data_IF_545828792944
#
_entry.id   IF_545828792944
#
_cell.length_a   1.000
_cell.length_b   1.000
_cell.length_c   1.000
_cell.angle_alpha   90.00
_cell.angle_beta   90.00
_cell.angle_gamma   90.00
#
_symmetry.space_group_name_H-M   'P 1'
#
loop_
_entity.id
_entity.type
_entity.pdbx_description
1 polymer ?
#
# COMPACT_ATOMS: atom_id res chain seq x y z
N UNK A 1 -10.22 35.35 64.73
CA UNK A 1 -9.26 34.99 64.72
C UNK A 1 -7.93 34.52 64.02
N UNK A 2 -7.07 35.22 64.86
CA UNK A 2 -5.23 34.49 63.91
C UNK A 2 -5.08 33.22 64.42
N UNK A 3 -4.62 32.77 63.31
CA UNK A 3 -3.10 31.80 63.58
C UNK A 3 -2.79 31.40 62.43
N UNK A 4 -2.31 31.57 61.30
CA UNK A 4 -0.34 30.73 61.09
C UNK A 4 -0.70 29.75 60.34
N UNK A 5 0.37 29.57 59.56
CA UNK A 5 1.16 28.71 58.98
C UNK A 5 2.19 28.67 59.77
N UNK A 6 3.01 27.46 59.56
CA UNK A 6 3.43 26.74 58.42
C UNK A 6 3.86 25.47 58.52
N UNK A 7 4.11 24.42 57.48
CA UNK A 7 5.25 24.37 56.99
C UNK A 7 5.22 23.24 55.36
N UNK A 8 5.88 23.23 54.46
CA UNK A 8 6.75 23.08 53.22
C UNK A 8 6.90 21.23 53.17
N UNK A 9 7.47 20.86 52.14
CA UNK A 9 6.87 20.01 51.00
C UNK A 9 7.45 18.63 50.84
N UNK A 10 6.62 17.61 49.82
CA UNK A 10 7.50 16.10 49.98
C UNK A 10 7.72 16.30 48.44
N UNK A 11 8.73 16.11 48.12
CA UNK A 11 9.11 15.64 47.51
C UNK A 11 9.00 15.35 45.74
N UNK A 12 9.20 16.87 44.91
CA UNK A 12 9.92 16.39 43.61
C UNK A 12 10.76 15.27 43.25
N UNK A 13 10.19 14.34 42.35
CA UNK A 13 11.30 13.28 41.67
C UNK A 13 11.41 13.90 40.01
N UNK A 14 13.13 14.68 40.27
CA UNK A 14 13.51 15.29 39.05
C UNK A 14 14.45 14.06 38.39
N UNK A 15 13.50 13.70 37.15
CA UNK A 15 14.95 12.40 36.55
C UNK A 15 15.10 13.32 35.50
N UNK A 16 16.57 13.47 36.11
CA UNK A 16 17.65 14.03 35.07
C UNK A 16 17.89 13.28 33.74
N UNK A 17 16.95 13.60 32.57
CA UNK A 17 17.24 13.00 31.19
C UNK A 17 18.40 13.84 31.09
N UNK A 18 19.47 13.44 31.24
CA UNK A 18 20.41 14.18 30.08
C UNK A 18 20.41 13.47 28.87
N UNK A 19 20.12 14.15 27.93
CA UNK A 19 20.06 14.30 26.74
C UNK A 19 21.74 14.90 26.57
N UNK A 20 22.42 14.25 26.54
CA UNK A 20 23.69 14.89 25.23
C UNK A 20 22.98 15.29 24.31
N UNK A 21 22.44 16.03 23.82
CA UNK A 21 22.11 16.85 22.82
C UNK A 21 24.29 16.88 22.09
N UNK A 22 24.22 16.15 21.71
CA UNK A 22 25.64 16.62 20.86
C UNK A 22 25.46 17.47 20.03
N UNK A 23 25.68 18.46 20.64
CA UNK A 23 25.58 19.65 19.58
C UNK A 23 26.58 19.42 18.17
N UNK A 24 26.39 18.97 17.27
CA UNK A 24 26.87 18.68 16.07
C UNK A 24 26.68 20.69 15.61
N UNK A 25 27.90 20.86 15.31
CA UNK A 25 27.79 22.64 15.20
C UNK A 25 27.51 22.72 13.68
N UNK A 26 26.36 22.31 13.12
CA UNK A 26 25.83 22.76 11.99
C UNK A 26 26.04 24.20 11.70
N UNK A 27 27.39 25.23 11.20
CA UNK A 27 27.35 25.91 10.78
C UNK A 27 28.77 26.31 10.96
N UNK A 28 29.97 25.55 10.41
CA UNK A 28 31.24 25.44 10.09
C UNK A 28 31.49 27.20 8.68
N UNK A 29 31.71 28.15 8.90
CA UNK A 29 31.60 29.03 7.97
C UNK A 29 33.05 28.58 7.34
N UNK A 30 32.67 27.77 5.95
CA UNK A 30 33.93 27.26 5.06
C UNK A 30 34.47 28.31 4.82
N UNK A 31 35.67 28.62 5.12
CA UNK A 31 37.21 29.65 5.05
C UNK A 31 37.75 28.64 3.94
N UNK A 32 37.31 28.88 2.45
CA UNK A 32 37.67 28.16 1.08
C UNK A 32 39.69 28.12 1.75
N UNK A 33 39.56 27.32 1.88
CA UNK A 33 41.17 26.40 1.92
C UNK A 33 42.17 27.33 0.62
N UNK A 34 43.14 28.33 0.67
CA UNK A 34 43.68 28.84 0.00
C UNK A 34 45.38 28.48 -0.14
N UNK A 35 45.61 28.08 0.54
CA UNK A 35 46.86 27.51 0.89
C UNK A 35 46.92 26.25 0.75
N UNK A 36 48.77 25.54 0.51
CA UNK A 36 49.08 24.07 0.97
C UNK A 36 48.92 23.46 1.83
N UNK A 37 49.02 24.27 3.19
CA UNK A 37 49.00 23.95 5.17
C UNK A 37 47.45 23.80 4.83
N UNK A 38 46.47 25.05 4.72
CA UNK A 38 45.19 24.69 5.08
C UNK A 38 44.19 23.44 4.25
N UNK A 39 45.08 22.97 2.71
CA UNK A 39 44.30 21.87 2.23
C UNK A 39 44.89 20.80 2.79
N UNK A 40 46.07 20.77 3.47
CA UNK A 40 46.61 19.79 3.92
C UNK A 40 45.50 19.52 5.51
N UNK A 41 45.68 20.28 6.30
CA UNK A 41 44.64 20.48 7.10
C UNK A 41 43.05 19.72 7.24
N UNK A 42 42.65 20.14 6.02
CA UNK A 42 41.23 19.93 5.69
C UNK A 42 40.96 18.22 5.18
N UNK A 43 41.95 18.29 4.28
CA UNK A 43 42.46 16.35 3.89
C UNK A 43 42.79 15.64 5.42
N UNK A 44 43.62 15.93 6.00
CA UNK A 44 43.76 15.61 7.17
C UNK A 44 42.82 15.20 8.33
N UNK A 45 41.26 15.82 8.06
CA UNK A 45 40.04 15.94 8.75
C UNK A 45 39.74 14.55 8.00
N UNK A 46 39.58 13.83 7.02
CA UNK A 46 39.21 12.42 6.43
C UNK A 46 39.85 11.74 7.20
N UNK A 47 41.09 11.84 7.59
CA UNK A 47 42.08 10.66 8.42
C UNK A 47 41.22 9.71 9.42
N UNK A 48 41.58 8.50 8.98
CA UNK A 48 40.36 7.51 9.69
C UNK A 48 38.97 7.28 9.57
N UNK A 49 38.59 8.38 8.78
CA UNK A 49 37.18 8.51 8.40
C UNK A 49 36.85 7.52 7.96
N UNK A 50 35.61 6.68 8.89
CA UNK A 50 34.53 5.51 8.68
C UNK A 50 33.96 5.60 6.95
N UNK A 51 33.85 6.53 6.33
CA UNK A 51 33.25 6.58 4.61
C UNK A 51 35.01 5.95 3.88
N UNK A 52 35.54 6.31 4.21
CA UNK A 52 36.89 6.07 3.67
C UNK A 52 37.40 5.14 3.70
N UNK A 53 37.24 4.38 5.07
CA UNK A 53 37.95 3.09 5.61
C UNK A 53 37.35 2.15 4.71
N UNK A 54 35.39 2.60 4.31
CA UNK A 54 34.77 1.63 3.93
C UNK A 54 35.13 1.08 1.94
N UNK A 55 35.34 3.08 1.82
CA UNK A 55 35.39 2.70 0.38
C UNK A 55 36.90 3.50 0.04
N UNK A 56 37.78 2.34 0.31
CA UNK A 56 39.30 2.88 0.01
C UNK A 56 39.39 3.58 -1.23
N UNK A 57 38.67 3.83 -2.05
CA UNK A 57 39.34 4.48 -3.56
C UNK A 57 39.08 6.28 -2.89
N UNK A 58 38.35 6.32 -1.78
CA UNK A 58 38.62 7.98 -1.99
C UNK A 58 39.54 8.07 -0.57
N UNK A 59 39.90 7.01 -0.28
CA UNK A 59 41.42 6.73 1.05
C UNK A 59 42.39 7.39 0.12
N UNK A 60 42.77 6.23 -0.74
CA UNK A 60 43.34 6.44 -1.83
C UNK A 60 43.97 7.57 -2.51
N UNK A 61 42.68 8.14 -3.10
CA UNK A 61 42.58 9.96 -3.28
C UNK A 61 42.97 10.66 -2.44
N UNK A 62 42.61 10.67 -1.42
CA UNK A 62 42.90 11.50 -0.28
C UNK A 62 44.54 11.44 0.31
N UNK A 63 45.15 10.73 0.21
CA UNK A 63 46.16 10.20 0.38
C UNK A 63 47.31 10.47 -0.77
N UNK A 64 46.93 10.90 -2.33
CA UNK A 64 47.51 10.94 -2.82
C UNK A 64 47.35 12.48 -3.09
N UNK A 65 46.21 13.32 -2.64
CA UNK A 65 46.37 14.68 -2.70
C UNK A 65 47.18 15.32 -1.81
N UNK A 66 46.95 14.92 -0.31
CA UNK A 66 48.22 14.75 0.59
C UNK A 66 49.70 14.85 -0.27
N UNK A 67 49.83 13.55 -0.78
CA UNK A 67 51.47 13.34 -1.24
C UNK A 67 51.81 14.79 -2.50
N UNK A 68 50.99 15.03 -2.79
CA UNK A 68 51.21 16.17 -4.50
C UNK A 68 50.87 17.82 -3.75
N UNK A 69 50.17 18.00 -2.73
CA UNK A 69 50.42 19.54 -1.89
C UNK A 69 51.52 19.52 -1.11
N UNK A 70 52.29 18.07 -0.75
CA UNK A 70 53.67 18.18 -0.29
C UNK A 70 55.07 18.68 -0.95
N UNK A 71 54.38 18.18 -2.47
CA UNK A 71 55.63 18.08 -3.37
C UNK A 71 55.51 19.16 -3.95
N UNK A 72 56.59 20.11 -4.72
CA UNK A 72 56.86 21.35 -5.46
C UNK A 72 56.25 22.49 -5.35
N UNK A 73 55.92 23.47 -6.14
CA UNK A 73 55.40 24.31 -5.80
C UNK A 73 54.07 24.00 -6.33
N UNK A 74 53.27 25.17 -4.92
CA UNK A 74 51.73 25.10 -5.08
C UNK A 74 51.11 25.73 -5.98
N UNK A 75 50.72 25.93 -7.08
CA UNK A 75 50.32 26.79 -8.21
C UNK A 75 48.86 26.89 -7.93
N UNK A 76 48.26 28.10 -8.72
CA UNK A 76 46.50 28.25 -9.02
C UNK A 76 45.57 27.50 -9.11
N UNK A 77 46.12 26.45 -10.20
CA UNK A 77 45.75 25.12 -10.47
C UNK A 77 45.79 24.02 -9.57
N UNK A 78 46.85 23.46 -8.64
CA UNK A 78 46.69 22.63 -7.50
C UNK A 78 45.74 23.16 -6.88
N UNK A 79 45.50 24.77 -6.49
CA UNK A 79 44.45 25.46 -5.71
C UNK A 79 43.23 24.92 -5.63
N UNK A 80 43.10 24.90 -7.31
CA UNK A 80 41.48 24.72 -8.19
C UNK A 80 41.64 23.66 -7.90
N UNK A 81 42.10 22.58 -7.92
CA UNK A 81 42.09 21.14 -8.41
C UNK A 81 42.16 20.32 -6.72
N UNK A 82 42.66 20.92 -5.59
CA UNK A 82 42.41 20.49 -4.43
C UNK A 82 41.11 20.61 -3.53
N UNK A 83 41.06 22.00 -3.97
CA UNK A 83 39.16 22.48 -3.49
C UNK A 83 38.08 21.45 -4.51
N UNK A 84 38.89 21.10 -5.56
CA UNK A 84 37.24 20.20 -6.21
C UNK A 84 37.46 18.45 -5.08
N UNK A 85 38.82 18.47 -4.99
CA UNK A 85 39.42 17.01 -4.39
C UNK A 85 38.28 17.10 -2.61
N UNK A 86 38.56 17.87 -2.10
CA UNK A 86 37.72 18.03 -0.99
C UNK A 86 36.55 18.47 -0.88
N UNK A 87 35.73 18.78 -2.10
CA UNK A 87 34.22 18.60 -1.86
C UNK A 87 33.76 17.46 -2.32
N UNK A 88 34.35 16.82 -3.28
CA UNK A 88 34.14 15.22 -3.57
C UNK A 88 34.41 14.36 -1.99
N UNK A 89 35.29 14.57 -1.22
CA UNK A 89 35.06 14.02 0.04
C UNK A 89 34.09 14.15 0.64
N UNK A 90 34.02 15.77 0.80
CA UNK A 90 33.04 15.91 2.00
C UNK A 90 31.72 15.68 1.62
N UNK A 91 30.94 15.49 0.42
CA UNK A 91 29.76 15.15 -0.11
C UNK A 91 30.01 13.80 0.10
N UNK A 92 31.08 12.96 -0.54
CA UNK A 92 30.92 11.32 -0.50
C UNK A 92 30.68 11.31 1.10
N UNK A 93 31.47 11.95 2.15
CA UNK A 93 31.34 11.38 3.72
C UNK A 93 29.65 11.75 4.35
N UNK A 94 29.57 12.68 3.38
CA UNK A 94 27.61 13.39 3.73
C UNK A 94 26.52 12.08 2.82
N UNK A 95 26.84 11.43 1.94
CA UNK A 95 25.83 10.23 1.27
C UNK A 95 26.32 9.09 2.03
N UNK A 96 27.42 9.10 2.78
CA UNK A 96 27.77 7.82 3.44
C UNK A 96 26.96 8.09 4.73
N UNK A 97 27.12 8.93 5.59
CA UNK A 97 26.61 9.58 6.75
C UNK A 97 25.00 9.37 6.17
N UNK A 98 24.15 9.83 5.62
CA UNK A 98 22.67 9.63 5.65
C UNK A 98 22.32 8.58 4.86
N UNK A 99 23.36 7.38 4.37
CA UNK A 99 23.25 6.02 4.19
C UNK A 99 23.17 4.94 6.14
N UNK A 100 24.28 5.73 6.69
CA UNK A 100 24.12 5.12 7.90
C UNK A 100 23.00 5.61 8.77
N UNK A 101 22.70 6.49 8.73
CA UNK A 101 21.39 7.21 9.22
C UNK A 101 20.09 6.33 8.38
N UNK A 102 20.27 5.32 7.64
CA UNK A 102 18.99 4.73 6.50
C UNK A 102 18.56 5.82 5.99
N UNK A 103 18.50 6.90 5.72
CA UNK A 103 18.05 8.03 4.77
C UNK A 103 17.75 7.92 3.56
N UNK A 104 17.71 7.09 3.37
CA UNK A 104 18.17 6.26 1.91
C UNK A 104 17.98 7.74 0.90
N UNK A 105 16.70 8.50 0.58
CA UNK A 105 16.78 9.26 -0.96
C UNK A 105 17.74 10.35 -0.36
N UNK A 106 18.22 11.25 1.22
CA UNK A 106 19.21 11.30 1.27
C UNK A 106 20.32 11.40 0.69
N UNK A 107 20.50 10.15 0.77
CA UNK A 107 21.97 9.28 0.52
C UNK A 107 21.99 9.23 -0.89
N UNK A 108 21.04 8.87 -1.70
CA UNK A 108 21.23 8.41 -3.06
C UNK A 108 21.40 10.63 -3.53
N UNK A 109 20.46 11.29 -3.14
CA UNK A 109 20.99 12.71 -3.56
C UNK A 109 21.89 12.95 -3.35
N UNK A 110 22.75 12.78 -2.33
CA UNK A 110 24.16 13.15 -2.35
C UNK A 110 24.93 12.58 -3.05
N UNK A 111 24.98 10.85 -3.09
CA UNK A 111 25.95 10.44 -4.01
C UNK A 111 25.92 11.01 -5.36
N UNK A 112 24.50 11.28 -5.78
CA UNK A 112 24.40 12.62 -7.19
C UNK A 112 25.35 13.73 -7.15
N UNK A 113 25.31 14.48 -6.24
CA UNK A 113 26.13 15.81 -5.65
C UNK A 113 27.38 15.48 -5.74
N UNK A 114 28.21 14.09 -5.55
CA UNK A 114 29.36 14.00 -5.66
C UNK A 114 29.62 13.69 -6.74
N UNK A 115 28.94 12.64 -7.73
CA UNK A 115 28.93 12.69 -8.71
C UNK A 115 29.47 13.47 -9.67
N UNK A 116 28.43 14.96 -9.52
CA UNK A 116 28.61 16.30 -10.12
C UNK A 116 29.68 16.61 -9.76
N UNK A 117 30.46 16.71 -8.57
CA UNK A 117 31.46 17.09 -7.70
C UNK A 117 32.61 16.59 -8.51
N UNK A 118 32.46 15.08 -9.22
CA UNK A 118 33.69 14.21 -9.69
C UNK A 118 33.71 14.88 -11.06
N UNK A 119 32.77 15.61 -11.91
CA UNK A 119 32.96 15.98 -13.09
C UNK A 119 33.93 17.47 -13.02
N UNK A 120 33.21 18.33 -11.68
CA UNK A 120 34.18 19.24 -11.53
C UNK A 120 35.61 19.05 -11.46
N UNK A 121 35.84 18.05 -10.54
CA UNK A 121 37.49 17.86 -10.26
C UNK A 121 37.53 17.45 -11.75
N UNK A 122 37.25 16.39 -12.56
CA UNK A 122 37.83 16.51 -13.87
C UNK A 122 37.99 17.61 -14.44
N UNK A 123 36.58 18.25 -14.63
CA UNK A 123 37.25 20.11 -15.10
C UNK A 123 38.39 20.68 -14.68
N UNK A 124 38.25 20.40 -13.67
CA UNK A 124 39.92 21.20 -12.59
C UNK A 124 41.26 20.52 -12.84
N UNK A 125 41.11 19.74 -14.04
CA UNK A 125 42.46 19.02 -14.49
C UNK A 125 42.94 17.69 -13.36
N UNK A 126 41.99 16.92 -12.17
CA UNK A 126 42.05 15.93 -11.34
C UNK A 126 41.35 14.99 -11.97
N UNK A 127 41.85 14.34 -13.47
CA UNK A 127 41.58 13.11 -14.03
C UNK A 127 41.88 11.99 -12.88
N UNK A 128 42.71 11.95 -12.40
CA UNK A 128 43.56 10.89 -11.68
C UNK A 128 42.52 10.56 -10.52
N UNK A 129 42.05 11.78 -9.66
CA UNK A 129 41.15 11.76 -8.66
C UNK A 129 39.65 11.01 -8.56
N UNK A 130 39.47 12.13 -10.27
CA UNK A 130 37.87 11.84 -10.74
C UNK A 130 38.12 10.18 -10.93
N UNK A 131 38.99 9.47 -11.46
CA UNK A 131 38.73 8.07 -11.89
C UNK A 131 38.62 7.01 -10.85
N UNK A 132 39.29 7.35 -9.49
CA UNK A 132 39.15 7.10 -8.08
C UNK A 132 37.76 7.16 -7.51
N UNK A 133 37.34 8.58 -7.27
CA UNK A 133 36.28 8.69 -6.42
C UNK A 133 34.83 8.23 -7.38
N UNK A 134 35.07 7.96 -9.04
CA UNK A 134 34.43 7.24 -10.02
C UNK A 134 34.03 5.61 -9.19
N UNK A 135 34.98 5.11 -9.21
CA UNK A 135 35.27 3.77 -8.66
C UNK A 135 34.42 3.56 -7.56
N UNK A 136 35.20 4.47 -6.23
CA UNK A 136 34.49 4.57 -5.03
C UNK A 136 33.05 4.50 -5.14
N UNK A 137 32.64 5.66 -5.74
CA UNK A 137 31.05 6.00 -6.27
C UNK A 137 30.13 4.60 -6.53
N UNK A 138 30.56 4.04 -7.71
CA UNK A 138 29.48 3.05 -8.05
C UNK A 138 29.82 1.88 -7.16
N UNK A 139 30.99 1.37 -6.27
CA UNK A 139 30.65 0.47 -5.49
C UNK A 139 29.64 0.63 -4.78
N UNK A 140 29.58 2.35 -3.77
CA UNK A 140 28.22 2.68 -3.39
C UNK A 140 27.16 2.49 -3.52
N UNK A 141 27.03 2.96 -4.94
CA UNK A 141 25.79 2.66 -5.79
C UNK A 141 25.51 1.11 -5.77
N UNK A 142 26.56 0.04 -5.97
CA UNK A 142 26.06 -1.15 -6.35
C UNK A 142 25.61 -1.51 -4.46
N UNK A 143 26.28 -1.39 -3.47
CA UNK A 143 25.68 -1.71 -2.25
C UNK A 143 24.42 -0.98 -1.87
N UNK A 144 24.00 0.23 -2.01
CA UNK A 144 22.92 1.14 -2.11
C UNK A 144 22.10 -0.25 -2.70
N UNK A 145 21.53 -0.51 -4.14
CA UNK A 145 20.83 -1.39 -4.90
C UNK A 145 20.92 -2.57 -4.38
N UNK A 146 21.28 -3.24 -3.72
CA UNK A 146 21.67 -4.67 -3.17
C UNK A 146 20.54 -4.84 -1.79
N UNK A 147 21.02 -3.12 -1.03
CA UNK A 147 20.02 -3.35 0.32
C UNK A 147 18.22 -2.61 -0.23
N UNK A 148 18.72 -1.97 -1.33
CA UNK A 148 16.82 -1.63 -1.29
C UNK A 148 16.24 -2.87 -2.45
N UNK A 149 17.11 -3.58 -3.16
CA UNK A 149 16.62 -4.88 -3.44
C UNK A 149 16.66 -5.66 -2.40
N UNK A 150 17.11 -5.78 -1.62
CA UNK A 150 16.60 -6.79 -0.11
C UNK A 150 15.50 -6.28 0.26
N UNK A 151 15.32 -5.05 0.70
CA UNK A 151 13.94 -4.17 1.52
C UNK A 151 13.02 -4.44 0.57
N UNK A 152 13.02 -4.41 -0.82
CA UNK A 152 12.10 -4.86 -1.63
C UNK A 152 11.18 -6.17 -1.40
N UNK A 153 12.01 -6.46 -1.36
CA UNK A 153 11.41 -8.68 -0.92
C UNK A 153 10.96 -8.44 0.54
N UNK A 154 11.13 -7.54 1.72
CA UNK A 154 10.36 -7.96 2.83
C UNK A 154 9.30 -6.81 2.79
N UNK A 155 9.34 -6.12 1.26
CA UNK A 155 7.88 -4.88 1.69
C UNK A 155 6.57 -5.58 2.25
N UNK A 156 5.98 -4.93 2.94
CA UNK A 156 4.54 -5.74 3.23
C UNK A 156 3.40 -5.11 2.13
N UNK A 157 3.45 -4.43 1.62
CA UNK A 157 2.66 -4.50 0.08
C UNK A 157 3.40 -3.90 -1.23
N UNK A 158 2.77 -4.11 -1.99
CA UNK A 158 3.26 -4.02 -3.66
C UNK A 158 3.63 -2.43 -3.88
N UNK A 159 3.12 -1.50 -3.48
CA UNK A 159 3.97 -0.15 -3.97
C UNK A 159 4.77 0.34 -2.86
N UNK A 160 5.28 -0.19 -1.67
CA UNK A 160 6.63 -0.27 -1.00
C UNK A 160 7.34 -0.73 -2.05
N UNK A 161 7.38 -2.46 -2.46
CA UNK A 161 7.75 -2.77 -3.14
C UNK A 161 8.48 -2.93 -4.90
N UNK A 162 7.15 -1.91 -4.97
CA UNK A 162 7.71 -1.65 -6.45
C UNK A 162 8.47 -0.05 -6.60
N UNK A 163 8.48 0.82 -5.23
CA UNK A 163 9.51 1.75 -5.15
C UNK A 163 10.94 1.45 -4.99
N UNK A 164 10.91 0.75 -3.91
CA UNK A 164 12.16 -0.10 -3.51
C UNK A 164 13.15 -0.37 -4.52
N UNK A 165 12.21 -1.24 -5.34
CA UNK A 165 12.76 -1.96 -6.54
C UNK A 165 13.28 -0.88 -7.51
N UNK A 166 12.59 -0.25 -7.88
CA UNK A 166 13.02 1.55 -8.91
C UNK A 166 13.98 1.99 -8.64
N UNK A 167 14.11 2.42 -7.19
CA UNK A 167 15.22 2.61 -6.51
C UNK A 167 16.33 1.52 -6.73
N UNK A 168 16.29 0.58 -6.42
CA UNK A 168 17.13 -0.21 -6.56
C UNK A 168 17.82 -0.82 -8.14
N UNK A 169 17.17 -0.52 -8.69
CA UNK A 169 17.42 -0.61 -10.13
C UNK A 169 18.12 0.74 -10.94
N UNK A 170 17.42 2.13 -10.51
CA UNK A 170 18.16 3.38 -10.79
C UNK A 170 19.74 3.36 -9.97
N UNK A 171 19.99 2.75 -9.05
CA UNK A 171 21.36 2.38 -8.23
C UNK A 171 22.01 1.60 -8.92
N UNK A 172 21.88 0.48 -9.49
CA UNK A 172 22.37 -0.30 -10.25
C UNK A 172 22.79 0.30 -11.75
N UNK A 173 22.17 0.81 -12.20
CA UNK A 173 22.09 1.82 -13.43
C UNK A 173 23.33 3.00 -12.97
N UNK A 174 23.18 3.47 -11.88
CA UNK A 174 24.42 4.19 -11.55
C UNK A 174 25.42 3.78 -11.44
N UNK A 175 25.63 2.67 -10.81
CA UNK A 175 26.44 1.87 -9.80
C UNK A 175 27.85 0.69 -11.57
N UNK A 176 26.87 1.28 -12.73
CA UNK A 176 27.21 0.49 -13.91
C UNK A 176 26.83 -1.10 -14.08
N UNK A 177 26.06 -1.65 -13.25
CA UNK A 177 26.06 -2.81 -12.86
C UNK A 177 24.84 -3.41 -13.60
N UNK A 178 25.13 -3.12 -15.06
CA UNK A 178 24.16 -3.65 -16.41
C UNK A 178 23.29 -4.82 -16.28
N UNK A 179 23.76 -5.96 -16.01
CA UNK A 179 23.14 -7.07 -15.67
C UNK A 179 22.31 -7.20 -14.53
N UNK A 180 22.28 -6.58 -13.28
CA UNK A 180 21.85 -6.42 -12.02
C UNK A 180 20.40 -5.11 -12.20
N UNK A 181 21.12 -4.01 -13.02
CA UNK A 181 19.87 -2.95 -13.23
C UNK A 181 18.99 -3.73 -14.38
N UNK A 182 19.46 -4.58 -15.30
CA UNK A 182 18.64 -5.22 -15.98
C UNK A 182 17.34 -6.44 -15.56
N UNK A 183 18.14 -6.62 -14.94
CA UNK A 183 17.36 -8.06 -13.78
C UNK A 183 16.14 -7.43 -13.13
N UNK A 184 16.32 -6.31 -12.29
CA UNK A 184 16.10 -5.48 -11.18
C UNK A 184 14.46 -4.60 -12.14
N UNK A 185 14.94 -3.84 -13.14
CA UNK A 185 14.06 -3.30 -13.81
C UNK A 185 13.23 -4.54 -14.64
N UNK A 186 13.43 -5.46 -14.80
CA UNK A 186 12.21 -6.41 -15.44
C UNK A 186 11.29 -6.80 -14.74
N UNK A 187 12.16 -7.44 -13.49
CA UNK A 187 11.04 -7.26 -11.82
C UNK A 187 10.12 -6.26 -11.73
N UNK A 188 10.70 -5.31 -11.57
CA UNK A 188 10.10 -3.91 -10.88
C UNK A 188 8.92 -3.73 -12.32
N UNK A 189 9.22 -3.92 -14.01
CA UNK A 189 8.32 -3.97 -15.01
C UNK A 189 7.18 -4.89 -14.38
N UNK A 190 7.94 -6.12 -14.06
CA UNK A 190 6.18 -6.86 -13.66
C UNK A 190 5.66 -6.99 -13.11
N UNK A 191 6.09 -6.37 -11.80
CA UNK A 191 5.63 -6.21 -10.64
C UNK A 191 4.35 -4.56 -11.15
N UNK A 192 4.87 -3.50 -11.67
CA UNK A 192 4.37 -2.71 -11.89
C UNK A 192 3.06 -3.25 -13.03
N UNK A 193 2.93 -3.97 -13.74
CA UNK A 193 1.95 -4.42 -14.54
C UNK A 193 1.04 -5.44 -13.66
N UNK A 194 1.26 -5.74 -12.70
CA UNK A 194 0.08 -6.69 -12.04
C UNK A 194 -0.53 -5.54 -10.83
N UNK A 195 0.10 -4.84 -10.68
CA UNK A 195 -0.19 -3.72 -10.02
C UNK A 195 -0.90 -2.88 -10.53
N UNK A 196 -0.76 -2.28 -11.95
CA UNK A 196 -1.98 -1.54 -12.71
C UNK A 196 -2.71 -2.45 -13.34
N UNK A 197 -2.94 -3.65 -13.65
CA UNK A 197 -3.77 -4.81 -13.53
C UNK A 197 -4.54 -4.90 -12.45
N UNK A 198 -4.24 -4.86 -11.29
CA UNK A 198 -4.80 -4.71 -10.30
C UNK A 198 -5.97 -3.80 -10.13
N UNK A 199 -5.14 -2.63 -10.56
CA UNK A 199 -5.95 -1.36 -9.73
C UNK A 199 -7.33 -0.86 -10.82
N UNK A 200 -7.32 -1.37 -12.07
CA UNK A 200 -8.19 -1.78 -13.33
C UNK A 200 -9.32 -2.67 -12.71
N UNK A 201 -8.72 -3.56 -11.98
CA UNK A 201 -9.52 -4.65 -11.80
C UNK A 201 -10.39 -4.25 -10.27
N UNK A 202 -9.90 -3.72 -9.75
CA UNK A 202 -10.34 -3.07 -8.05
C UNK A 202 -11.17 -1.87 -8.22
N UNK A 203 -10.71 -0.81 -9.31
CA UNK A 203 -11.76 0.47 -9.67
C UNK A 203 -13.23 -0.12 -10.62
N UNK A 204 -12.93 -1.05 -11.38
CA UNK A 204 -14.68 -1.34 -11.63
C UNK A 204 -15.22 -2.33 -10.65
N UNK A 205 -14.67 -3.43 -9.66
CA UNK A 205 -15.21 -3.58 -8.75
C UNK A 205 -15.96 -2.84 -7.79
N UNK A 206 -15.31 -1.61 -7.24
CA UNK A 206 -15.70 -0.57 -6.58
C UNK A 206 -16.77 0.02 -7.44
N UNK A 207 -16.24 0.49 -8.86
CA UNK A 207 -17.97 0.97 -9.61
C UNK A 207 -18.95 -0.11 -9.77
N UNK A 208 -18.86 -1.11 -9.85
CA UNK A 208 -19.95 -2.06 -9.90
C UNK A 208 -20.98 -2.40 -8.32
N UNK A 209 -19.98 -2.22 -7.60
CA UNK A 209 -20.35 -2.33 -6.18
C UNK A 209 -21.29 -0.90 -5.80
N UNK A 210 -21.07 0.57 -6.05
CA UNK A 210 -20.79 1.73 -6.06
C UNK A 210 -22.13 1.68 -7.09
N UNK A 211 -22.18 1.75 -7.81
CA UNK A 211 -23.62 1.69 -8.97
C UNK A 211 -24.76 0.39 -8.34
N UNK A 212 -24.32 -0.77 -7.92
CA UNK A 212 -25.48 -1.48 -6.94
C UNK A 212 -26.07 -0.82 -5.83
N UNK A 213 -25.04 0.36 -4.86
CA UNK A 213 -25.68 1.00 -3.82
C UNK A 213 -26.10 2.01 -3.88
N UNK A 214 -26.22 2.71 -5.47
CA UNK A 214 -26.95 3.41 -5.96
C UNK A 214 -28.10 3.55 -6.57
N UNK A 215 -28.04 2.30 -7.13
CA UNK A 215 -29.59 1.85 -8.01
C UNK A 215 -30.53 1.01 -6.91
N UNK A 216 -29.90 0.25 -5.84
CA UNK A 216 -30.93 -0.04 -4.80
C UNK A 216 -31.26 1.28 -4.28
N UNK A 217 -30.66 2.16 -3.28
CA UNK A 217 -30.96 3.14 -2.44
C UNK A 217 -31.39 2.88 -1.25
N UNK A 218 -32.79 3.41 -1.38
CA UNK A 218 -33.75 3.59 -0.36
C UNK A 218 -34.48 2.09 -0.35
N UNK A 219 -34.20 1.52 -1.29
CA UNK A 219 -35.70 0.20 -1.91
C UNK A 219 -34.96 -0.90 -0.86
N UNK A 220 -33.36 -0.47 -0.58
CA UNK A 220 -32.70 -1.95 -0.04
C UNK A 220 -32.89 -1.19 1.69
N UNK A 221 -33.02 -0.09 2.06
CA UNK A 221 -32.54 -0.16 3.48
C UNK A 221 -33.70 -0.17 4.50
N UNK A 222 -34.64 -1.51 3.79
CA UNK A 222 -34.99 -2.46 4.82
C UNK A 222 -36.07 -3.97 4.29
N UNK A 223 -36.35 -4.69 4.97
CA UNK A 223 -37.22 -5.61 4.35
C UNK A 223 -38.34 -5.41 3.61
N UNK A 224 -38.60 -4.07 4.37
CA UNK A 224 -40.45 -3.56 4.05
C UNK A 224 -40.10 -3.12 2.60
N UNK A 225 -39.23 -2.25 2.52
CA UNK A 225 -38.94 -1.09 1.47
C UNK A 225 -38.56 -2.13 0.32
N UNK A 226 -38.00 -3.00 0.34
CA UNK A 226 -37.47 -3.91 -0.48
C UNK A 226 -38.94 -4.34 -1.11
N UNK A 227 -39.87 -5.52 0.00
CA UNK A 227 -40.94 -5.80 -0.70
C UNK A 227 -42.02 -4.54 -1.67
N UNK A 228 -42.13 -3.70 -0.62
CA UNK A 228 -43.05 -2.60 -1.40
C UNK A 228 -42.49 -2.18 -2.46
N UNK A 229 -41.05 -1.50 -2.59
CA UNK A 229 -40.47 -1.02 -4.17
C UNK A 229 -40.31 -1.98 -5.33
N UNK A 230 -40.25 -2.90 -4.89
CA UNK A 230 -39.26 -4.10 -5.59
C UNK A 230 -40.33 -5.61 -5.83
N UNK A 231 -41.03 -5.61 -4.84
CA UNK A 231 -41.89 -6.96 -5.06
C UNK A 231 -41.57 -8.45 -5.45
N UNK A 232 -41.99 -8.77 -6.86
CA UNK A 232 -40.92 -9.88 -7.08
C UNK A 232 -39.77 -9.60 -7.58
N UNK A 233 -39.15 -9.01 -7.98
CA UNK A 233 -37.87 -8.18 -8.28
C UNK A 233 -36.66 -8.15 -7.21
N UNK A 234 -37.16 -8.63 -5.71
CA UNK A 234 -36.22 -8.85 -5.02
C UNK A 234 -35.40 -9.90 -5.17
N UNK A 235 -36.16 -11.29 -5.45
CA UNK A 235 -34.97 -12.06 -5.78
C UNK A 235 -33.66 -11.88 -7.05
N UNK A 236 -34.13 -11.34 -8.21
CA UNK A 236 -33.18 -10.84 -8.71
C UNK A 236 -32.20 -9.36 -7.79
N UNK A 237 -32.68 -8.67 -7.82
CA UNK A 237 -31.62 -7.96 -6.92
C UNK A 237 -31.07 -8.55 -5.74
N UNK A 238 -31.49 -9.52 -5.16
CA UNK A 238 -30.39 -10.29 -3.95
C UNK A 238 -29.48 -10.82 -4.94
N UNK A 239 -29.64 -11.49 -5.77
CA UNK A 239 -28.30 -12.03 -6.72
C UNK A 239 -27.45 -10.59 -6.87
N UNK A 240 -27.79 -9.39 -7.27
CA UNK A 240 -27.33 -8.61 -7.64
C UNK A 240 -26.35 -8.07 -6.38
N UNK A 241 -26.80 -7.99 -5.46
CA UNK A 241 -26.77 -7.75 -3.72
C UNK A 241 -25.30 -8.75 -3.40
N UNK A 242 -25.33 -9.87 -4.13
CA UNK A 242 -23.99 -10.64 -3.89
C UNK A 242 -23.46 -10.73 -4.48
N UNK A 243 -23.24 -10.28 -5.77
CA UNK A 243 -22.27 -9.66 -6.58
C UNK A 243 -21.65 -8.74 -6.22
N UNK A 244 -22.07 -7.13 -5.67
CA UNK A 244 -21.67 -6.54 -5.41
C UNK A 244 -20.95 -6.46 -4.36
N UNK A 245 -21.61 -7.27 -2.88
CA UNK A 245 -20.29 -7.86 -1.81
C UNK A 245 -19.37 -8.56 -2.39
N UNK A 246 -19.26 -9.24 -3.07
CA UNK A 246 -17.93 -10.17 -3.51
C UNK A 246 -17.12 -8.91 -4.34
N UNK A 247 -17.80 -8.30 -5.56
CA UNK A 247 -16.78 -6.64 -5.68
C UNK A 247 -16.42 -6.20 -5.03
N UNK A 248 -16.64 -5.74 -3.41
CA UNK A 248 -16.54 -5.07 -2.93
C UNK A 248 -15.12 -5.47 -2.26
N UNK A 249 -15.46 -6.72 -1.80
CA UNK A 249 -14.47 -7.41 -0.83
C UNK A 249 -13.10 -8.15 -1.69
N UNK A 250 -13.42 -7.97 -3.13
CA UNK A 250 -12.03 -8.29 -3.74
C UNK A 250 -11.28 -6.55 -4.10
N UNK A 251 -12.23 -5.60 -3.91
CA UNK A 251 -11.33 -4.62 -4.30
C UNK A 251 -10.73 -4.14 -2.94
N UNK A 252 -11.45 -4.25 -1.44
CA UNK A 252 -10.82 -4.47 -0.44
C UNK A 252 -9.20 -4.97 -0.22
N UNK A 253 -9.22 -6.52 -0.79
CA UNK A 253 -8.19 -7.81 -0.31
C UNK A 253 -7.04 -6.78 -1.38
N UNK A 254 -7.74 -6.32 -2.41
CA UNK A 254 -6.51 -5.67 -3.81
C UNK A 254 -6.28 -4.49 -3.03
N UNK A 255 -7.23 -3.56 -2.78
CA UNK A 255 -6.73 -2.52 -1.70
C UNK A 255 -5.36 -2.24 -0.90
N UNK A 256 -5.75 -3.58 0.20
CA UNK A 256 -4.64 -3.58 1.09
C UNK A 256 -3.61 -4.50 0.83
N UNK A 257 -3.65 -5.31 -0.33
CA UNK A 257 -2.49 -6.21 -0.73
C UNK A 257 -1.49 -4.36 -1.57
N UNK A 258 -1.66 -3.81 -1.89
CA UNK A 258 -1.30 -2.61 -2.59
C UNK A 258 -1.00 -1.57 -1.60
N UNK A 259 -1.42 -1.47 -0.35
CA UNK A 259 -1.10 -0.61 0.79
C UNK A 259 -2.14 1.14 0.37
N UNK A 260 -3.12 0.93 -0.69
CA UNK A 260 -3.91 2.01 -0.71
C UNK A 260 -5.04 2.33 -0.19
N UNK A 261 -4.90 3.15 1.44
CA UNK A 261 -5.56 3.31 2.47
C UNK A 261 -6.78 3.89 2.12
N UNK A 262 -6.76 4.67 0.99
CA UNK A 262 -8.20 5.23 0.93
C UNK A 262 -9.14 4.66 0.15
N UNK A 263 -8.18 3.93 -1.15
CA UNK A 263 -9.58 2.55 -1.53
C UNK A 263 -10.10 1.84 -0.66
N UNK A 264 -8.96 1.53 0.47
CA UNK A 264 -9.53 0.40 1.14
C UNK A 264 -10.62 1.00 2.03
N UNK A 265 -10.75 1.99 2.71
CA UNK A 265 -11.83 2.69 3.73
C UNK A 265 -12.93 2.76 2.60
N UNK A 266 -12.95 3.02 1.34
CA UNK A 266 -14.26 3.43 0.05
C UNK A 266 -14.54 1.67 -0.01
N UNK A 267 -13.66 0.87 -0.02
CA UNK A 267 -14.42 -0.53 0.15
C UNK A 267 -14.84 -1.12 0.79
N UNK A 268 -14.06 -0.97 2.32
CA UNK A 268 -14.86 -1.27 3.67
C UNK A 268 -16.20 -0.57 3.69
N UNK A 269 -16.29 0.59 2.72
CA UNK A 269 -17.92 1.29 3.07
C UNK A 269 -19.18 0.78 2.41
N UNK A 270 -18.50 0.84 1.22
CA UNK A 270 -19.29 0.06 0.41
C UNK A 270 -19.53 -1.81 0.68
N UNK A 271 -18.63 -2.46 1.29
CA UNK A 271 -19.23 -3.75 1.77
C UNK A 271 -19.94 -3.81 2.36
N UNK A 272 -20.03 -3.04 3.66
CA UNK A 272 -21.02 -2.52 5.07
C UNK A 272 -22.33 -2.31 4.38
N UNK A 273 -22.10 -1.43 3.69
CA UNK A 273 -23.87 -1.25 2.66
C UNK A 273 -24.30 -2.23 1.53
N UNK A 274 -23.30 -2.98 0.94
CA UNK A 274 -23.85 -3.80 0.23
C UNK A 274 -24.14 -5.16 1.12
N UNK A 275 -23.93 -5.37 2.16
CA UNK A 275 -24.19 -6.57 3.37
C UNK A 275 -25.00 -6.03 3.67
N UNK A 276 -25.64 -4.77 3.75
CA UNK A 276 -26.37 -4.46 5.29
C UNK A 276 -27.94 -4.59 3.48
N UNK A 277 -27.75 -3.93 2.43
CA UNK A 277 -29.05 -4.25 1.50
C UNK A 277 -28.62 -5.72 1.30
N UNK A 278 -27.88 -6.70 1.29
CA UNK A 278 -28.23 -8.20 0.77
C UNK A 278 -29.04 -8.50 2.02
N UNK A 279 -28.55 -8.28 3.48
CA UNK A 279 -29.29 -8.95 4.57
C UNK A 279 -30.88 -8.32 4.39
N UNK A 280 -31.23 -6.95 4.13
CA UNK A 280 -32.42 -6.77 3.95
C UNK A 280 -33.11 -7.37 2.48
N UNK A 281 -32.36 -7.46 1.86
CA UNK A 281 -32.70 -8.36 0.45
C UNK A 281 -33.23 -9.79 1.17
N UNK A 282 -32.60 -10.18 1.58
CA UNK A 282 -32.35 -11.95 2.29
C UNK A 282 -34.07 -12.15 2.75
N UNK A 283 -33.87 -11.19 3.96
CA UNK A 283 -35.47 -11.12 4.75
C UNK A 283 -36.27 -11.06 3.85
N UNK A 284 -36.26 -10.16 2.96
CA UNK A 284 -37.22 -9.71 2.26
C UNK A 284 -38.06 -11.20 1.29
N UNK A 285 -36.50 -11.57 0.75
CA UNK A 285 -37.22 -12.46 -0.49
C UNK A 285 -37.74 -13.94 0.37
N UNK A 286 -37.01 -14.05 1.71
CA UNK A 286 -37.88 -15.04 2.65
C UNK A 286 -39.42 -14.82 3.03
N UNK A 287 -39.83 -13.62 3.38
CA UNK A 287 -41.22 -13.32 3.74
C UNK A 287 -41.83 -13.28 2.02
N UNK A 288 -41.45 -13.04 0.92
CA UNK A 288 -42.04 -13.62 -0.01
C UNK A 288 -42.42 -14.56 -0.63
N UNK A 289 -41.49 -15.68 -0.31
CA UNK A 289 -41.31 -16.74 -0.60
C UNK A 289 -42.56 -17.46 0.19
N UNK A 290 -42.73 -17.20 1.62
CA UNK A 290 -43.76 -17.65 2.57
C UNK A 290 -45.09 -17.11 1.94
N UNK A 291 -45.16 -15.70 1.83
CA UNK A 291 -46.71 -15.64 0.98
C UNK A 291 -47.17 -16.52 -0.04
N UNK A 292 -46.35 -16.56 -0.73
CA UNK A 292 -46.57 -17.43 -2.13
C UNK A 292 -46.91 -18.48 -1.71
N UNK A 293 -45.98 -19.53 -0.67
CA UNK A 293 -46.25 -20.69 -0.33
C UNK A 293 -47.57 -20.90 0.70
N UNK A 294 -47.81 -19.43 0.85
CA UNK A 294 -49.26 -19.40 1.78
C UNK A 294 -50.45 -19.70 0.71
N UNK A 295 -50.29 -18.56 -0.69
CA UNK A 295 -51.19 -18.66 -1.89
C UNK A 295 -51.60 -19.89 -2.04
N UNK A 296 -50.38 -20.25 -2.86
CA UNK A 296 -50.74 -21.52 -3.12
C UNK A 296 -51.11 -22.94 -2.23
N UNK A 297 -50.67 -23.07 -0.97
CA UNK A 297 -51.53 -24.05 -0.41
C UNK A 297 -52.75 -23.62 -0.04
N UNK A 298 -53.30 -22.35 0.17
CA UNK A 298 -54.34 -22.03 0.09
C UNK A 298 -55.73 -22.45 -0.89
N UNK A 299 -54.90 -22.07 -2.09
CA UNK A 299 -55.22 -22.20 -3.67
C UNK A 299 -55.59 -23.83 -4.06
N UNK A 300 -54.60 -24.49 -3.57
CA UNK A 300 -55.05 -26.26 -3.17
C UNK A 300 -55.66 -26.73 -2.19
N UNK A 301 -55.92 -26.02 -1.00
CA UNK A 301 -56.68 -26.43 0.06
C UNK A 301 -57.71 -26.29 -0.26
N UNK A 302 -58.47 -24.75 -0.98
CA UNK A 302 -59.55 -24.90 -1.72
C UNK A 302 -60.14 -25.82 -3.15
N UNK A 303 -58.98 -25.92 -3.75
CA UNK A 303 -59.03 -27.25 -4.93
C UNK A 303 -59.44 -28.83 -3.91
N UNK A 304 -58.82 -29.00 -3.14
CA UNK A 304 -58.62 -30.01 -2.36
C UNK A 304 -60.16 -30.34 -1.41
N UNK A 305 -60.59 -29.10 -1.03
CA UNK A 305 -62.28 -29.29 -0.29
C UNK A 305 -62.90 -29.09 -1.75
N UNK A 306 -63.13 -28.89 -2.90
CA UNK A 306 -63.79 -28.81 -3.80
C UNK A 306 -63.82 -30.18 -4.81
N UNK A 307 -62.94 -30.81 -3.96
CA UNK A 307 -62.53 -32.29 -4.92
C UNK A 307 -63.48 -33.28 -3.82
N UNK A 308 -63.16 -32.74 -2.22
CA UNK A 308 -63.86 -33.78 -1.17
C UNK A 308 -65.41 -33.05 -1.18
N UNK A 309 -65.29 -32.48 -1.79
CA UNK A 309 -67.35 -32.21 -1.65
C UNK A 309 -67.93 -33.05 -2.95
N UNK A 310 -66.93 -33.02 -3.57
CA UNK A 310 -67.70 -33.79 -4.87
C UNK A 310 -67.78 -35.46 -4.74
N UNK A 311 -66.23 -35.89 -3.84
CA UNK A 311 -66.54 -37.22 -3.38
C UNK A 311 -67.56 -37.66 -2.71
N UNK A 312 -67.75 -36.38 -1.44
CA UNK A 312 -68.75 -36.91 -0.93
C UNK A 312 -70.22 -36.69 -1.42
N UNK A 313 -70.25 -35.88 -2.53
CA UNK A 313 -71.81 -35.91 -3.02
C UNK A 313 -72.10 -37.83 -4.24
N UNK A 314 -71.14 -37.76 -4.71
CA UNK A 314 -71.13 -39.17 -4.91
C UNK A 314 -71.52 -40.06 -4.26
N UNK A 315 -70.87 -40.36 -2.96
CA UNK A 315 -70.92 -41.14 -2.19
C UNK A 315 -72.65 -41.50 -1.33
N UNK A 316 -73.43 -39.73 -1.20
CA UNK A 316 -74.39 -39.89 -1.10
C UNK A 316 -75.38 -40.30 -2.31
N UNK A 317 -75.00 -40.15 -3.16
CA UNK A 317 -75.56 -40.25 -4.55
C UNK A 317 -76.21 -41.96 -4.50
N UNK A 318 -75.51 -42.83 -3.73
CA UNK A 318 -75.23 -44.26 -3.59
C UNK A 318 -75.96 -44.62 -3.00
N UNK A 319 -76.76 -44.05 -2.37
CA UNK A 319 -77.55 -44.16 -1.03
C UNK A 319 -79.16 -44.11 -1.52
N UNK A 320 -79.50 -43.59 -2.40
CA UNK A 320 -80.79 -43.04 -2.92
C UNK A 320 -81.44 -44.01 -3.92
N UNK A 321 -81.46 -45.15 -4.17
CA UNK A 321 -81.58 -46.54 -5.31
C UNK A 321 -82.09 -47.38 -4.53
N UNK A 322 -83.02 -47.54 -2.94
CA UNK A 322 -84.09 -48.53 -2.84
C UNK A 322 -85.45 -47.84 -2.48
N UNK A 323 -86.11 -47.45 -3.51
CA UNK A 323 -88.05 -47.23 -3.78
C UNK A 323 -88.32 -48.72 -4.25
N UNK A 324 -88.90 -49.30 -3.94
CA UNK A 324 -89.37 -51.05 -4.04
C UNK A 324 -90.59 -50.66 -5.40
N UNK A 325 -90.43 -50.74 -6.29
CA UNK A 325 -91.84 -50.66 -7.42
C UNK A 325 -93.18 -51.99 -6.42
N UNK A 326 -94.25 -50.79 -6.65
CA UNK A 326 -95.62 -51.09 -6.01
C UNK A 326 -95.99 -52.50 -7.12
N UNK A 327 -96.18 -53.69 -6.67
CA UNK A 327 -96.54 -54.40 -8.06
C UNK A 327 -97.93 -54.32 -8.37
N UNK A 328 -98.03 -54.17 -10.12
CA UNK A 328 -98.88 -53.92 -11.17
C UNK A 328 -99.82 -55.45 -10.48
N UNK A 329 -101.14 -55.62 -10.41
CA UNK A 329 -102.24 -56.69 -10.39
C UNK A 329 -102.45 -56.70 -11.35
N UNK A 330 -102.38 -58.09 -12.50
CA UNK A 330 -103.20 -58.25 -13.85
C UNK A 330 -104.58 -59.30 -13.02
N UNK A 331 -105.62 -59.29 -13.90
CA UNK A 331 -106.74 -60.19 -13.52
C UNK A 331 -106.72 -61.04 -14.96
N UNK A 332 -106.86 -61.93 -14.11
CA UNK A 332 -107.02 -63.41 -14.96
C UNK A 332 -108.33 -63.39 -14.91
N UNK A 333 -108.84 -63.68 -16.45
CA UNK A 333 -110.47 -64.06 -16.71
C UNK A 333 -110.40 -66.10 -16.49
#
# INVERSE_FOLDING_TARGET
>A
MLSNRPTQPIATLAVCLLLVVGTVPVGATQTDAETADEFLTELRQYEDSPALSTYSEFEVMRGQAVTDVQTGEFTEADREQMAAVVTVLEEFTAAYGAAQNDSTDESLARADATSQAIERLEEAGGDGYATLARLGLERFYQQRGEVLYERSREATNTSAELDDLESAAAAFEAAGASQRYSSVSAEASRVRAIYESDRERMDSALSAAGAFVDDCGDACGSPVAAITTLGPGVFGTYTDARSATADADVAAQLAEKHGLEAESERANTLATATSDALFSLSVAATILSLAYALLVGLVAAAFGWRIATWADDVDGSKVGRIVPREPVEVPSQ
#
